data_IF_112977024639
#
_entry.id   IF_112977024639
#
_cell.length_a   1.000
_cell.length_b   1.000
_cell.length_c   1.000
_cell.angle_alpha   90.00
_cell.angle_beta   90.00
_cell.angle_gamma   90.00
#
_symmetry.space_group_name_H-M   'P 1'
#
loop_
_entity.id
_entity.type
_entity.pdbx_description
1 polymer ?
#
# COMPACT_ATOMS: atom_id res chain seq x y z
N UNK A 1 -16.00 -46.24 1.16
CA UNK A 1 -14.45 -46.38 2.33
C UNK A 1 -13.35 -46.24 1.41
N UNK A 2 -12.56 -45.22 0.74
CA UNK A 2 -11.98 -44.09 1.01
C UNK A 2 -11.50 -43.49 0.51
N UNK A 3 -11.76 -41.65 0.45
CA UNK A 3 -11.40 -41.05 -0.50
C UNK A 3 -10.50 -40.28 -0.22
N UNK A 4 -9.06 -40.31 -1.39
CA UNK A 4 -8.63 -39.57 -1.76
C UNK A 4 -8.04 -38.34 -1.10
N UNK A 5 -6.35 -38.03 -0.78
CA UNK A 5 -5.71 -37.40 -0.53
C UNK A 5 -4.31 -36.82 -1.60
N UNK A 6 -5.06 -35.87 -2.29
CA UNK A 6 -3.17 -35.57 -3.24
C UNK A 6 -3.34 -33.71 -3.21
N UNK A 7 -2.79 -32.99 -2.16
CA UNK A 7 -1.46 -32.62 -2.47
C UNK A 7 -0.98 -32.33 -3.44
N UNK A 8 -0.82 -31.09 -4.46
CA UNK A 8 -0.20 -30.30 -5.49
C UNK A 8 0.50 -29.26 -4.68
N UNK A 9 2.04 -29.43 -4.28
CA UNK A 9 2.51 -28.56 -4.11
C UNK A 9 3.34 -27.49 -5.52
N UNK A 10 3.65 -26.63 -5.68
CA UNK A 10 4.37 -26.07 -6.86
C UNK A 10 5.00 -24.92 -6.10
N UNK A 11 6.67 -25.22 -6.42
CA UNK A 11 7.83 -24.30 -6.09
C UNK A 11 7.78 -22.88 -6.67
N UNK A 12 7.92 -22.13 -6.19
CA UNK A 12 8.65 -20.47 -6.13
C UNK A 12 9.41 -20.43 -7.50
N UNK A 13 9.31 -18.88 -8.29
CA UNK A 13 10.48 -18.82 -8.92
C UNK A 13 9.54 -17.39 -9.24
N UNK A 14 10.64 -16.45 -8.96
CA UNK A 14 9.97 -14.77 -9.05
C UNK A 14 9.15 -13.99 -9.96
N UNK A 15 8.55 -13.46 -10.31
CA UNK A 15 7.73 -12.24 -11.15
C UNK A 15 8.03 -10.95 -9.93
N UNK A 16 8.65 -10.18 -10.64
CA UNK A 16 8.68 -8.93 -9.93
C UNK A 16 7.64 -7.97 -10.87
N UNK A 17 6.22 -7.34 -10.47
CA UNK A 17 5.80 -6.86 -11.38
C UNK A 17 5.52 -5.42 -10.47
N UNK A 18 6.10 -4.17 -10.83
CA UNK A 18 6.09 -2.85 -11.05
C UNK A 18 4.30 -2.47 -10.88
N UNK A 19 3.84 -1.99 -9.30
CA UNK A 19 2.98 -1.20 -9.41
C UNK A 19 3.18 -0.66 -7.78
N UNK A 20 4.00 0.21 -7.93
CA UNK A 20 3.82 1.53 -6.97
C UNK A 20 4.52 2.85 -7.65
N UNK A 21 4.53 3.06 -8.21
CA UNK A 21 5.26 4.00 -8.99
C UNK A 21 4.51 5.72 -9.66
N UNK A 22 2.64 5.07 -9.29
CA UNK A 22 1.76 6.34 -9.84
C UNK A 22 1.70 7.40 -8.80
N UNK A 23 1.83 6.91 -7.82
CA UNK A 23 0.80 7.32 -6.15
C UNK A 23 1.68 8.71 -5.91
N UNK A 24 3.15 8.67 -6.33
CA UNK A 24 4.39 9.94 -5.70
C UNK A 24 4.08 10.78 -5.56
N UNK A 25 3.29 11.38 -6.84
CA UNK A 25 3.92 13.20 -7.64
C UNK A 25 2.43 13.86 -7.38
N UNK A 26 1.97 13.57 -6.57
CA UNK A 26 0.80 14.86 -5.78
C UNK A 26 0.54 14.65 -4.85
N UNK A 27 1.31 15.25 -3.62
CA UNK A 27 1.66 15.09 -2.49
C UNK A 27 1.96 16.69 -2.14
N UNK A 28 2.52 17.35 -3.34
CA UNK A 28 3.44 18.77 -3.14
C UNK A 28 2.43 19.87 -3.46
N UNK A 29 1.50 19.73 -2.40
CA UNK A 29 0.41 21.48 -2.94
C UNK A 29 -0.81 21.31 -1.27
N UNK A 30 -0.71 20.78 -0.14
CA UNK A 30 -0.81 22.33 0.78
C UNK A 30 -0.48 21.88 2.09
N UNK A 31 0.23 22.83 2.52
CA UNK A 31 0.64 23.81 4.43
C UNK A 31 1.21 22.41 5.21
N UNK A 32 2.19 22.41 5.03
CA UNK A 32 3.15 22.59 6.15
C UNK A 32 4.33 23.64 6.01
N UNK A 33 4.27 24.76 6.90
CA UNK A 33 5.72 25.70 6.98
C UNK A 33 7.01 24.96 6.96
N UNK A 34 7.67 25.12 5.80
CA UNK A 34 8.44 24.58 6.01
C UNK A 34 9.87 25.50 6.17
N UNK A 35 10.05 24.98 7.66
CA UNK A 35 10.96 25.73 8.98
C UNK A 35 12.33 26.15 8.22
N UNK A 36 12.56 27.30 7.22
CA UNK A 36 13.43 27.80 6.32
C UNK A 36 14.83 27.34 6.95
N UNK A 37 15.74 26.87 6.48
CA UNK A 37 16.96 26.20 7.68
C UNK A 37 17.51 27.49 7.58
N UNK A 38 17.98 27.55 8.89
CA UNK A 38 18.69 28.99 9.50
C UNK A 38 20.07 28.31 8.95
N UNK A 39 21.19 29.47 9.21
CA UNK A 39 22.26 29.36 9.03
C UNK A 39 22.67 29.56 10.14
N UNK A 40 23.52 28.38 10.63
CA UNK A 40 23.91 27.93 11.77
C UNK A 40 25.46 28.46 12.16
N UNK A 41 26.47 28.62 11.31
CA UNK A 41 27.69 29.17 10.99
C UNK A 41 28.04 29.65 9.64
N UNK A 42 28.63 30.53 9.64
CA UNK A 42 29.08 31.04 8.09
C UNK A 42 30.69 31.84 8.65
N UNK A 43 31.70 31.26 7.54
CA UNK A 43 33.01 31.50 8.00
C UNK A 43 33.29 31.92 6.47
N UNK A 44 32.32 32.48 5.76
CA UNK A 44 32.51 32.87 3.92
C UNK A 44 32.68 34.67 4.40
N UNK A 45 33.49 35.16 3.77
CA UNK A 45 33.32 36.58 3.27
C UNK A 45 33.94 36.95 1.76
N UNK A 46 34.52 37.72 1.61
CA UNK A 46 34.80 38.29 0.28
C UNK A 46 36.53 38.53 -0.30
N UNK A 47 37.31 38.48 1.05
CA UNK A 47 38.38 38.68 0.92
C UNK A 47 39.21 37.14 -0.10
N UNK A 48 40.03 37.76 0.28
CA UNK A 48 41.31 36.61 -0.75
C UNK A 48 41.60 35.50 0.02
N UNK A 49 41.69 34.67 -0.80
CA UNK A 49 41.81 33.50 0.17
C UNK A 49 43.04 32.33 -0.30
N UNK A 50 43.44 31.79 1.08
CA UNK A 50 44.59 30.84 1.56
C UNK A 50 44.46 29.32 1.09
N UNK A 51 45.08 28.16 1.13
CA UNK A 51 44.67 26.83 1.37
C UNK A 51 45.28 26.35 2.70
N UNK A 52 44.53 25.16 3.16
CA UNK A 52 45.22 24.68 4.05
C UNK A 52 45.01 25.22 5.66
N UNK A 53 43.92 25.79 6.34
CA UNK A 53 43.21 26.21 7.31
C UNK A 53 44.17 25.73 8.31
N UNK A 54 45.08 27.40 9.00
CA UNK A 54 45.68 26.71 10.17
C UNK A 54 45.17 26.51 11.58
N UNK A 55 43.94 26.71 11.44
CA UNK A 55 42.93 26.64 12.90
C UNK A 55 41.60 25.50 12.21
N UNK A 56 41.07 24.81 13.31
CA UNK A 56 39.94 23.60 12.80
C UNK A 56 38.96 24.25 12.82
N UNK A 57 37.98 24.76 12.21
CA UNK A 57 36.22 24.81 11.97
C UNK A 57 35.82 24.34 13.13
N UNK A 58 35.36 24.82 13.91
CA UNK A 58 34.29 24.26 15.12
C UNK A 58 33.57 25.21 15.09
N UNK A 59 31.93 25.01 15.54
CA UNK A 59 31.04 25.84 16.30
C UNK A 59 30.28 24.82 16.97
N UNK A 60 29.38 25.61 18.04
CA UNK A 60 28.41 25.19 19.16
C UNK A 60 27.08 25.45 18.72
N UNK A 61 26.54 24.30 18.74
CA UNK A 61 24.62 23.71 19.32
C UNK A 61 24.56 24.32 20.35
N UNK A 62 23.88 25.37 20.78
CA UNK A 62 22.58 25.79 21.78
C UNK A 62 21.98 24.58 22.53
N UNK A 63 21.04 23.95 21.03
CA UNK A 63 20.08 23.20 21.14
C UNK A 63 20.18 22.49 20.12
N UNK A 64 19.32 20.69 19.87
CA UNK A 64 19.24 20.17 18.93
C UNK A 64 18.92 21.16 17.65
N UNK A 65 19.48 20.52 16.43
CA UNK A 65 19.53 21.23 15.43
C UNK A 65 19.51 19.20 14.56
N UNK A 66 18.74 19.60 13.68
CA UNK A 66 18.83 18.65 11.93
C UNK A 66 19.81 19.28 11.11
N UNK A 67 20.89 19.01 10.68
CA UNK A 67 21.73 19.31 9.78
C UNK A 67 21.23 19.04 7.84
N UNK A 68 21.19 20.26 7.54
CA UNK A 68 20.29 19.90 6.28
C UNK A 68 21.31 19.91 4.88
N UNK A 69 22.51 20.69 5.24
CA UNK A 69 23.21 21.13 4.96
C UNK A 69 24.90 21.84 5.09
N UNK A 70 25.98 21.05 4.28
CA UNK A 70 26.88 21.65 4.85
C UNK A 70 27.88 22.22 3.32
N UNK A 71 28.62 23.55 3.28
CA UNK A 71 29.03 23.96 2.04
C UNK A 71 30.47 24.28 2.64
N UNK A 72 31.63 23.91 2.01
CA UNK A 72 32.94 24.17 1.89
C UNK A 72 33.42 24.97 0.97
N UNK A 73 34.61 25.45 0.46
CA UNK A 73 35.08 26.08 -0.35
C UNK A 73 36.35 25.78 -0.90
N UNK A 74 37.26 25.34 -2.20
CA UNK A 74 37.96 24.63 -2.51
C UNK A 74 38.70 25.44 -4.20
N UNK A 75 38.81 26.74 -3.48
CA UNK A 75 39.53 27.70 -4.62
C UNK A 75 40.95 27.04 -5.30
N UNK A 76 41.44 26.84 -4.58
CA UNK A 76 42.86 26.55 -4.76
C UNK A 76 43.70 26.80 -5.60
N UNK A 77 43.89 28.33 -5.68
CA UNK A 77 44.10 28.53 -6.67
C UNK A 77 43.90 29.08 -8.06
N UNK A 78 42.86 28.83 -8.11
CA UNK A 78 41.89 28.98 -9.03
C UNK A 78 41.62 27.61 -10.28
N UNK A 79 41.95 26.77 -9.44
CA UNK A 79 42.13 25.30 -10.06
C UNK A 79 40.98 24.57 -9.36
N UNK A 80 40.24 24.96 -8.55
CA UNK A 80 38.80 24.08 -7.77
C UNK A 80 39.92 22.70 -7.26
N UNK A 81 38.80 21.89 -6.75
CA UNK A 81 39.25 19.92 -6.72
C UNK A 81 38.42 19.21 -6.67
N UNK A 82 38.76 18.24 -6.90
CA UNK A 82 37.58 17.10 -6.71
C UNK A 82 37.02 16.64 -5.76
N UNK A 83 35.70 16.29 -5.78
CA UNK A 83 34.70 16.84 -4.50
C UNK A 83 35.37 15.35 -3.62
N UNK A 84 35.63 15.70 -2.67
CA UNK A 84 35.99 14.70 -1.67
C UNK A 84 34.42 14.48 -0.46
N UNK A 85 34.82 14.37 0.90
CA UNK A 85 33.86 14.25 2.11
C UNK A 85 33.81 14.98 2.90
N UNK A 86 32.76 15.36 3.20
CA UNK A 86 32.97 16.07 4.57
C UNK A 86 32.53 15.12 5.68
N UNK A 87 33.05 15.48 6.53
CA UNK A 87 32.68 15.10 8.01
C UNK A 87 32.15 15.47 9.33
N UNK A 88 31.70 15.16 10.75
CA UNK A 88 31.67 16.44 11.48
C UNK A 88 32.73 15.12 12.45
N UNK A 89 32.70 15.92 13.55
CA UNK A 89 33.33 15.44 14.84
C UNK A 89 32.89 15.99 15.85
N UNK A 90 32.45 15.00 17.18
CA UNK A 90 31.57 15.88 17.94
C UNK A 90 32.57 16.31 19.34
N UNK A 91 32.75 16.64 20.47
CA UNK A 91 32.79 16.93 21.52
C UNK A 91 33.65 15.67 22.26
N UNK A 92 32.87 14.35 22.20
CA UNK A 92 33.62 13.05 22.64
C UNK A 92 34.80 12.53 21.49
N UNK A 93 34.94 12.94 20.57
CA UNK A 93 35.94 12.38 19.53
C UNK A 93 35.17 11.58 18.84
N UNK A 94 34.06 11.21 18.46
CA UNK A 94 33.45 10.71 17.39
C UNK A 94 33.18 11.07 16.01
N UNK A 95 33.49 10.25 15.32
CA UNK A 95 33.53 10.69 13.40
C UNK A 95 31.79 10.57 13.06
N UNK A 96 31.18 11.69 12.89
CA UNK A 96 29.66 11.82 12.07
C UNK A 96 29.91 11.58 10.58
N UNK A 97 29.45 11.05 9.29
CA UNK A 97 29.72 10.66 8.50
C UNK A 97 30.79 9.31 7.96
N UNK A 98 31.57 9.65 7.11
CA UNK A 98 31.74 10.53 5.76
C UNK A 98 30.27 11.31 5.02
N UNK A 99 30.25 12.24 4.40
CA UNK A 99 28.83 12.33 3.52
C UNK A 99 29.77 12.65 2.49
N UNK A 100 29.53 12.52 1.14
CA UNK A 100 30.22 12.74 0.00
C UNK A 100 29.62 14.27 -0.35
N UNK A 101 30.43 15.02 -0.89
CA UNK A 101 30.61 15.89 -1.30
C UNK A 101 29.92 16.20 -3.15
N UNK A 102 29.17 17.40 -3.53
CA UNK A 102 29.39 17.70 -5.08
C UNK A 102 29.23 19.00 -5.28
N UNK A 103 29.89 19.37 -6.34
CA UNK A 103 30.98 20.10 -6.78
C UNK A 103 30.09 21.32 -7.44
N UNK A 104 29.91 22.29 -7.01
CA UNK A 104 29.80 23.29 -8.08
C UNK A 104 30.80 24.49 -8.22
N UNK A 105 30.42 25.07 -9.35
CA UNK A 105 31.75 26.44 -10.09
C UNK A 105 31.41 27.33 -8.70
N UNK A 106 32.92 28.16 -8.73
CA UNK A 106 32.98 29.13 -7.99
C UNK A 106 33.27 30.36 -8.73
N UNK A 107 33.50 31.61 -8.22
CA UNK A 107 34.05 33.01 -8.99
C UNK A 107 35.21 32.55 -10.40
N UNK A 108 35.05 33.40 -11.16
CA UNK A 108 35.56 33.11 -12.50
C UNK A 108 35.79 31.45 -12.90
N UNK A 109 34.42 30.92 -12.89
CA UNK A 109 34.38 29.68 -13.47
C UNK A 109 34.93 28.46 -13.20
N UNK A 110 35.14 28.70 -12.03
CA UNK A 110 36.36 27.66 -11.15
C UNK A 110 35.63 26.38 -10.92
N UNK A 111 35.97 25.53 -11.26
CA UNK A 111 35.03 23.89 -11.47
C UNK A 111 35.16 23.57 -10.02
N UNK A 112 34.09 22.89 -9.53
CA UNK A 112 34.24 22.06 -8.14
C UNK A 112 34.90 23.15 -6.98
N UNK A 113 34.81 24.51 -7.32
CA UNK A 113 35.01 25.03 -5.65
C UNK A 113 34.01 25.42 -4.75
N UNK A 114 32.95 25.13 -4.91
CA UNK A 114 31.84 25.03 -3.47
C UNK A 114 31.79 23.09 -3.44
N UNK A 115 31.95 22.72 -2.30
CA UNK A 115 31.64 21.13 -2.17
C UNK A 115 30.30 21.56 -1.03
N UNK A 116 29.80 20.63 -1.38
CA UNK A 116 28.31 20.99 -0.79
C UNK A 116 27.58 19.09 -0.33
N UNK A 117 27.36 19.24 0.85
CA UNK A 117 27.06 18.02 1.79
C UNK A 117 25.46 18.09 2.14
N UNK A 118 24.96 17.15 1.95
CA UNK A 118 23.31 16.77 2.95
C UNK A 118 23.61 15.88 3.91
N UNK A 119 23.94 16.25 4.67
CA UNK A 119 23.89 15.43 6.17
C UNK A 119 22.91 14.38 6.71
N UNK A 120 21.60 15.33 6.52
CA UNK A 120 20.51 14.50 7.29
C UNK A 120 20.58 13.87 8.48
N UNK A 121 21.18 14.70 9.33
CA UNK A 121 21.43 14.24 10.94
C UNK A 121 21.17 15.27 11.67
N UNK A 122 20.05 14.47 12.74
CA UNK A 122 19.76 15.28 14.39
C UNK A 122 21.26 15.37 15.12
N UNK A 123 21.89 16.40 15.56
CA UNK A 123 23.28 16.43 16.21
C UNK A 123 22.41 17.49 17.77
N UNK A 124 22.94 16.70 19.04
CA UNK A 124 22.66 17.36 20.01
C UNK A 124 23.45 18.46 20.49
N UNK A 125 22.94 19.01 21.35
CA UNK A 125 23.58 20.24 21.65
C UNK A 125 25.38 20.21 22.25
N UNK A 126 26.24 20.91 21.73
CA UNK A 126 27.28 20.51 21.67
C UNK A 126 28.56 21.31 20.76
N UNK A 127 29.97 21.24 20.90
CA UNK A 127 30.88 21.43 20.19
C UNK A 127 31.06 20.63 18.99
N UNK A 128 31.28 21.17 17.81
CA UNK A 128 31.36 19.93 16.99
C UNK A 128 32.64 20.60 15.92
N UNK A 129 33.31 19.63 15.64
CA UNK A 129 34.64 19.71 14.52
C UNK A 129 34.13 19.82 12.85
N UNK A 130 34.36 20.52 12.14
CA UNK A 130 34.00 20.38 10.23
C UNK A 130 35.49 19.89 9.96
N UNK A 131 35.26 18.11 9.16
CA UNK A 131 36.30 17.86 8.90
C UNK A 131 36.50 17.53 7.14
N UNK A 132 36.68 18.04 6.65
CA UNK A 132 37.31 17.98 5.15
C UNK A 132 37.84 16.92 4.41
N UNK A 133 37.77 16.24 3.38
CA UNK A 133 38.29 14.97 3.14
C UNK A 133 39.57 15.41 2.45
N UNK A 134 39.95 16.75 1.74
CA UNK A 134 40.90 17.63 1.32
C UNK A 134 40.97 18.96 1.57
N UNK A 135 41.84 19.09 3.13
CA UNK A 135 42.07 20.00 3.93
C UNK A 135 43.40 20.67 3.12
N UNK A 136 44.59 20.16 2.37
CA UNK A 136 44.75 20.79 1.09
C UNK A 136 44.50 21.81 0.29
N UNK A 137 43.13 21.72 -0.03
CA UNK A 137 42.62 22.49 -1.11
C UNK A 137 41.69 23.36 -0.42
N UNK A 138 40.87 23.49 0.85
CA UNK A 138 40.00 24.00 1.71
C UNK A 138 40.39 25.71 1.77
N UNK A 139 39.71 26.52 1.57
CA UNK A 139 39.94 27.81 1.44
C UNK A 139 39.96 28.46 2.62
N UNK A 140 40.14 29.50 3.06
CA UNK A 140 40.45 30.43 4.58
C UNK A 140 41.10 31.53 3.73
N UNK A 141 41.07 32.24 5.21
CA UNK A 141 41.75 34.20 5.59
C UNK A 141 41.77 34.75 6.85
N UNK A 142 42.04 35.45 6.72
CA UNK A 142 42.30 35.92 8.19
C UNK A 142 41.28 36.50 8.70
N UNK A 143 39.81 36.77 8.05
CA UNK A 143 38.75 37.21 8.47
C UNK A 143 37.75 35.91 8.98
N UNK A 144 38.10 34.89 8.34
CA UNK A 144 37.75 33.84 8.85
C UNK A 144 38.13 33.13 10.14
N UNK A 145 39.42 34.07 10.79
CA UNK A 145 40.36 33.69 12.45
C UNK A 145 41.02 32.35 11.61
N UNK A 146 41.17 32.46 10.43
CA UNK A 146 42.49 31.26 10.27
C UNK A 146 41.68 30.05 10.37
N UNK A 147 40.10 29.75 10.18
CA UNK A 147 38.86 28.49 10.14
C UNK A 147 39.25 28.43 8.18
N UNK A 148 38.75 27.24 8.09
CA UNK A 148 38.38 26.59 6.37
C UNK A 148 36.75 27.35 6.24
N UNK A 149 36.34 28.10 5.25
CA UNK A 149 35.39 28.59 4.98
C UNK A 149 34.38 27.36 4.59
N UNK A 150 33.03 27.80 5.35
CA UNK A 150 32.21 26.74 5.74
C UNK A 150 30.89 27.28 5.71
N UNK A 151 29.94 27.03 5.82
CA UNK A 151 28.53 26.99 6.18
C UNK A 151 27.93 25.88 6.23
N UNK A 152 27.42 26.03 7.71
CA UNK A 152 26.25 24.61 7.72
C UNK A 152 24.88 25.41 8.64
N UNK A 153 23.91 24.60 7.62
CA UNK A 153 22.78 25.28 7.73
C UNK A 153 21.70 23.88 8.50
N UNK A 154 21.04 24.61 9.17
CA UNK A 154 20.41 23.33 9.56
C UNK A 154 18.54 23.91 10.68
N UNK A 155 17.70 22.76 10.76
CA UNK A 155 16.54 23.30 11.19
C UNK A 155 16.10 23.06 12.54
N UNK A 156 15.20 23.24 13.57
CA UNK A 156 14.82 22.95 15.06
C UNK A 156 14.37 21.54 15.03
N UNK A 157 13.62 20.81 13.98
CA UNK A 157 13.71 19.67 13.97
C UNK A 157 14.07 18.93 12.15
N UNK A 158 13.87 17.86 12.64
CA UNK A 158 13.97 17.29 11.15
C UNK A 158 12.54 17.32 9.77
N UNK A 159 13.12 18.02 8.90
CA UNK A 159 11.81 18.26 8.10
C UNK A 159 10.58 17.56 8.17
N UNK A 160 9.45 17.78 8.04
CA UNK A 160 8.19 16.62 7.91
C UNK A 160 8.47 16.19 6.59
N UNK A 161 8.67 16.66 5.66
CA UNK A 161 8.90 15.56 4.31
C UNK A 161 9.83 14.26 4.44
N UNK A 162 11.01 14.95 5.26
CA UNK A 162 12.12 13.66 5.27
C UNK A 162 11.68 12.22 6.38
N UNK A 163 10.78 12.69 7.57
CA UNK A 163 10.25 11.75 8.21
C UNK A 163 9.41 10.99 7.76
N UNK A 164 8.18 11.93 6.84
CA UNK A 164 6.96 11.29 6.20
C UNK A 164 7.41 10.48 5.42
N UNK A 165 8.48 10.72 4.58
CA UNK A 165 8.90 10.09 3.46
C UNK A 165 9.79 8.23 4.36
N UNK A 166 10.34 8.71 5.13
CA UNK A 166 10.58 7.63 6.20
C UNK A 166 9.72 6.76 6.71
N UNK A 167 8.52 7.28 7.93
CA UNK A 167 7.61 6.56 7.52
C UNK A 167 6.51 5.96 6.94
N UNK A 168 6.22 6.63 5.67
CA UNK A 168 5.92 5.72 4.61
C UNK A 168 6.68 4.32 3.98
N UNK A 169 7.79 4.84 3.84
CA UNK A 169 8.69 3.67 3.54
C UNK A 169 8.72 2.56 4.38
N UNK A 170 8.80 2.43 5.77
CA UNK A 170 8.88 1.53 7.33
C UNK A 170 7.41 1.31 6.91
N UNK A 171 6.62 2.07 6.47
CA UNK A 171 4.60 1.42 6.67
C UNK A 171 4.77 0.41 5.56
N UNK A 172 5.38 0.96 4.59
CA UNK A 172 5.56 -0.35 3.22
C UNK A 172 5.67 -1.42 3.84
N UNK A 173 6.56 -1.71 5.16
CA UNK A 173 6.84 -3.29 5.34
C UNK A 173 5.50 -3.89 5.96
N UNK A 174 4.35 -2.90 6.98
CA UNK A 174 3.06 -3.24 7.31
C UNK A 174 2.44 -3.27 6.27
N UNK A 175 1.67 -2.76 5.10
CA UNK A 175 1.54 -3.14 3.92
C UNK A 175 1.52 -4.87 3.39
N UNK A 176 3.09 -5.38 3.40
CA UNK A 176 3.47 -6.47 3.11
C UNK A 176 2.53 -7.57 3.82
N UNK A 177 3.01 -7.47 5.25
CA UNK A 177 2.22 -8.10 6.77
C UNK A 177 0.98 -8.36 6.62
N UNK A 178 0.06 -6.97 6.59
CA UNK A 178 -1.08 -7.04 6.23
C UNK A 178 -1.69 -7.94 4.78
N UNK A 179 -0.93 -8.19 3.73
CA UNK A 179 -1.13 -8.30 3.07
C UNK A 179 -0.68 -9.72 3.04
N UNK A 180 0.41 -10.27 3.69
CA UNK A 180 0.64 -11.77 4.08
C UNK A 180 -0.70 -12.53 5.03
N UNK A 181 -1.29 -11.17 6.21
CA UNK A 181 -1.89 -11.83 6.83
C UNK A 181 -3.86 -12.11 6.06
N UNK A 182 -3.63 -11.50 5.30
CA UNK A 182 -4.96 -11.47 4.18
C UNK A 182 -5.03 -12.54 3.80
N UNK A 183 -3.93 -13.55 2.95
CA UNK A 183 -3.12 -14.11 1.99
C UNK A 183 -3.11 -15.50 2.90
N UNK A 184 -2.82 -15.46 4.53
CA UNK A 184 -2.78 -17.09 5.34
C UNK A 184 -4.26 -17.27 5.13
N UNK A 185 -5.20 -16.00 5.89
CA UNK A 185 -6.66 -15.98 6.63
C UNK A 185 -7.41 -16.56 5.38
N UNK A 186 -7.25 -16.05 3.77
CA UNK A 186 -8.21 -16.11 2.98
C UNK A 186 -7.75 -17.72 2.63
N UNK A 187 -6.63 -18.57 3.27
CA UNK A 187 -6.96 -20.23 3.38
C UNK A 187 -7.24 -20.76 4.81
N UNK A 188 -6.56 -20.30 6.00
CA UNK A 188 -6.91 -20.82 7.06
C UNK A 188 -6.78 -19.85 8.02
N UNK A 189 -8.28 -19.34 8.92
CA UNK A 189 -8.16 -18.00 9.94
C UNK A 189 -7.38 -18.38 10.81
N UNK A 190 -7.53 -19.29 11.19
CA UNK A 190 -6.50 -19.74 12.66
C UNK A 190 -4.90 -19.63 12.45
N UNK A 191 -4.67 -20.25 11.40
CA UNK A 191 -3.10 -19.89 10.69
C UNK A 191 -2.60 -18.68 10.97
N UNK A 192 -3.71 -17.51 10.04
CA UNK A 192 -3.73 -16.50 10.24
C UNK A 192 -3.41 -15.44 11.53
N UNK A 193 -4.19 -15.88 12.60
CA UNK A 193 -4.07 -15.30 14.16
C UNK A 193 -2.80 -16.29 14.34
N UNK A 194 -2.06 -17.32 14.24
CA UNK A 194 -1.06 -18.10 15.15
C UNK A 194 -0.05 -16.90 14.43
N UNK A 195 -0.25 -16.73 13.57
CA UNK A 195 1.33 -16.53 12.32
C UNK A 195 1.29 -14.56 12.46
N UNK A 196 0.16 -14.44 13.08
CA UNK A 196 0.67 -12.83 13.18
C UNK A 196 0.74 -12.25 14.24
N UNK A 197 1.88 -11.37 14.41
CA UNK A 197 1.75 -10.72 16.07
C UNK A 197 0.34 -9.85 16.28
N UNK A 198 -0.64 -11.17 16.72
CA UNK A 198 -1.94 -9.76 17.08
C UNK A 198 -2.17 -10.22 18.28
N UNK A 199 -2.65 -9.26 18.91
CA UNK A 199 -2.94 -8.95 20.67
C UNK A 199 -4.27 -9.58 20.42
N UNK A 200 -4.23 -10.64 19.92
CA UNK A 200 -6.01 -11.34 20.35
C UNK A 200 -6.80 -10.63 19.34
N UNK A 201 -6.54 -9.53 18.03
CA UNK A 201 -7.20 -9.07 17.55
C UNK A 201 -8.18 -8.88 16.65
N UNK A 202 -8.14 -10.70 16.53
CA UNK A 202 -9.12 -11.05 15.16
C UNK A 202 -9.86 -12.46 15.99
N UNK A 203 -9.70 -12.10 17.41
CA UNK A 203 -10.31 -13.60 18.17
C UNK A 203 -12.09 -13.20 17.99
N UNK A 204 -12.30 -12.34 17.69
CA UNK A 204 -13.90 -12.01 17.90
C UNK A 204 -14.25 -12.32 16.37
N UNK A 205 -13.63 -12.56 15.01
CA UNK A 205 -13.79 -13.07 14.11
C UNK A 205 -13.88 -14.90 14.17
N UNK A 206 -13.17 -15.30 15.39
CA UNK A 206 -12.72 -17.13 15.40
C UNK A 206 -13.87 -17.16 16.08
N UNK A 207 -14.10 -16.65 17.80
CA UNK A 207 -14.66 -17.23 18.54
C UNK A 207 -16.99 -16.65 18.05
N UNK A 208 -17.00 -15.86 16.93
CA UNK A 208 -18.38 -16.16 16.19
C UNK A 208 -18.48 -17.18 15.87
N UNK A 209 -20.09 -17.18 15.88
CA UNK A 209 -20.50 -18.33 15.78
C UNK A 209 -20.43 -18.82 14.54
N UNK A 210 -20.47 -18.27 13.36
CA UNK A 210 -19.63 -18.28 12.13
C UNK A 210 -18.20 -18.92 11.94
N UNK A 211 -17.86 -18.35 13.08
CA UNK A 211 -15.72 -18.43 13.45
C UNK A 211 -15.57 -20.05 13.98
N UNK A 212 -16.81 -20.50 14.59
CA UNK A 212 -16.83 -21.90 15.14
C UNK A 212 -17.27 -23.04 14.00
N UNK A 213 -18.23 -22.26 13.55
CA UNK A 213 -19.09 -23.65 12.76
C UNK A 213 -18.82 -24.01 11.64
N UNK A 214 -18.59 -22.56 10.55
CA UNK A 214 -18.40 -22.58 9.25
C UNK A 214 -17.02 -20.89 8.96
N UNK A 215 -15.49 -21.55 9.92
CA UNK A 215 -14.26 -21.23 9.66
C UNK A 215 -14.01 -20.87 8.28
N UNK A 216 -14.49 -21.36 7.13
CA UNK A 216 -14.01 -21.21 5.64
C UNK A 216 -15.03 -20.25 5.05
N UNK A 217 -16.20 -19.56 5.96
CA UNK A 217 -16.97 -18.25 5.59
C UNK A 217 -15.71 -17.48 5.92
N UNK A 218 -15.08 -17.11 6.75
CA UNK A 218 -14.24 -15.88 6.59
C UNK A 218 -12.68 -16.32 5.89
N UNK A 219 -12.09 -17.40 5.58
CA UNK A 219 -11.54 -17.89 4.11
C UNK A 219 -11.85 -16.47 2.84
N UNK A 220 -13.98 -17.24 2.61
CA UNK A 220 -14.09 -16.34 1.75
C UNK A 220 -14.29 -15.07 1.41
N UNK A 221 -14.44 -14.53 2.72
CA UNK A 221 -14.21 -12.87 2.93
C UNK A 221 -12.58 -12.53 2.79
N UNK A 222 -11.59 -13.33 3.37
CA UNK A 222 -10.53 -12.38 2.84
C UNK A 222 -9.86 -12.75 1.84
N UNK A 223 -10.17 -13.86 0.82
CA UNK A 223 -10.21 -14.74 -0.45
C UNK A 223 -10.80 -13.38 -1.38
N UNK A 224 -11.77 -12.64 -0.82
CA UNK A 224 -12.23 -11.40 -1.56
C UNK A 224 -12.16 -9.64 -1.31
N UNK A 225 -11.26 -10.13 -0.15
CA UNK A 225 -10.74 -8.75 0.14
C UNK A 225 -9.85 -8.28 -0.58
N UNK A 226 -9.21 -7.09 -1.11
CA UNK A 226 -8.12 -5.87 -0.96
C UNK A 226 -8.14 -4.98 0.01
N UNK A 227 -6.22 -4.64 -0.37
CA UNK A 227 -5.88 -4.35 1.14
C UNK A 227 -5.32 -2.79 0.44
N UNK A 228 -6.42 -1.79 1.38
CA UNK A 228 -6.18 -0.48 1.45
C UNK A 228 -5.19 -0.04 2.93
N UNK A 229 -5.03 1.41 2.48
CA UNK A 229 -3.72 2.03 3.69
C UNK A 229 -4.17 3.09 3.72
N UNK A 230 -4.40 3.48 4.64
CA UNK A 230 -5.05 4.93 5.36
C UNK A 230 -3.47 5.19 6.01
N UNK A 231 -3.73 6.42 6.87
CA UNK A 231 -2.59 7.13 7.36
C UNK A 231 -1.22 6.75 7.17
N UNK A 232 -0.63 6.53 5.80
CA UNK A 232 0.40 6.00 5.48
C UNK A 232 1.64 6.54 6.27
N UNK A 233 2.07 7.56 6.33
CA UNK A 233 2.89 8.09 7.17
C UNK A 233 3.20 8.45 8.57
N UNK A 234 1.75 8.10 8.91
CA UNK A 234 1.52 8.11 10.35
C UNK A 234 2.43 6.97 11.36
N UNK A 235 2.55 7.24 12.72
CA UNK A 235 3.21 6.47 13.99
C UNK A 235 2.22 4.88 13.71
N UNK A 236 1.24 4.94 13.36
CA UNK A 236 -0.25 4.07 13.24
C UNK A 236 -0.92 3.91 12.05
N UNK A 237 -0.53 3.17 11.41
CA UNK A 237 -1.11 3.04 10.01
C UNK A 237 -2.39 2.47 10.00
N UNK A 238 -3.30 2.67 9.11
CA UNK A 238 -4.67 1.67 9.46
C UNK A 238 -4.75 1.00 8.07
N UNK A 239 -5.22 -0.08 8.00
CA UNK A 239 -5.41 -0.97 7.01
C UNK A 239 -6.78 -1.54 6.72
N UNK A 240 -7.40 -1.08 5.82
CA UNK A 240 -8.90 -2.00 5.09
C UNK A 240 -8.91 -3.33 4.50
N UNK A 241 -9.36 -4.43 4.74
CA UNK A 241 -9.49 -5.53 4.36
C UNK A 241 -10.91 -5.52 3.59
N UNK A 242 -11.05 -5.00 2.38
CA UNK A 242 -12.72 -4.35 2.13
C UNK A 242 -12.73 -5.52 0.93
N UNK A 243 -13.86 -6.27 0.97
CA UNK A 243 -14.73 -6.93 0.23
C UNK A 243 -15.60 -6.53 -0.60
N UNK A 244 -15.64 -6.41 -1.51
CA UNK A 244 -16.79 -5.78 -2.29
C UNK A 244 -18.10 -6.48 -2.48
N UNK A 245 -18.15 -7.74 -2.18
CA UNK A 245 -18.39 -8.82 -2.84
C UNK A 245 -19.86 -8.73 -1.67
N UNK A 246 -19.17 -8.83 -0.63
CA UNK A 246 -20.10 -9.03 1.22
C UNK A 246 -20.25 -7.18 1.73
N UNK A 247 -19.44 -6.25 0.87
CA UNK A 247 -19.88 -4.94 1.04
C UNK A 247 -19.34 -4.90 2.52
N UNK A 248 -18.19 -5.46 2.68
CA UNK A 248 -17.62 -5.40 4.24
C UNK A 248 -16.03 -5.15 4.32
N UNK A 249 -15.61 -4.53 5.54
CA UNK A 249 -14.31 -4.09 5.37
C UNK A 249 -14.37 -4.47 6.95
N UNK A 250 -12.98 -4.99 6.86
CA UNK A 250 -11.79 -5.25 8.24
C UNK A 250 -11.19 -4.56 8.56
N UNK A 251 -11.37 -3.25 8.78
CA UNK A 251 -10.47 -2.45 9.21
C UNK A 251 -9.40 -2.29 10.70
N UNK A 252 -8.07 -2.37 10.81
CA UNK A 252 -7.57 -2.79 11.34
C UNK A 252 -5.94 -1.33 11.17
N UNK A 253 -6.02 -1.25 12.87
CA UNK A 253 -4.71 -0.26 13.47
C UNK A 253 -3.77 -1.20 13.94
N UNK A 254 -2.19 -0.77 12.89
CA UNK A 254 -0.86 -1.57 13.33
C UNK A 254 0.08 -0.22 13.74
N UNK A 255 0.69 -0.85 15.35
CA UNK A 255 2.08 -0.14 15.22
C UNK A 255 3.19 -0.68 15.05
N UNK A 256 4.51 -0.36 15.40
CA UNK A 256 5.94 -0.82 15.51
C UNK A 256 5.68 -1.21 16.96
N UNK A 257 6.43 -2.81 17.18
CA UNK A 257 6.13 -3.05 18.32
C UNK A 257 7.89 -3.73 18.29
N UNK A 258 8.73 -3.83 19.12
CA UNK A 258 10.41 -4.82 19.30
C UNK A 258 10.69 -4.71 17.56
N UNK A 259 10.61 -3.91 16.95
CA UNK A 259 11.10 -3.89 15.49
C UNK A 259 10.58 -4.68 14.36
N UNK A 260 9.10 -4.92 15.08
CA UNK A 260 8.61 -5.68 13.83
C UNK A 260 7.02 -4.96 13.77
N UNK A 261 6.25 -5.03 12.60
CA UNK A 261 4.80 -4.77 12.59
C UNK A 261 4.02 -5.37 13.31
N UNK A 262 2.88 -4.82 14.34
CA UNK A 262 2.36 -5.32 15.28
C UNK A 262 0.69 -4.95 15.11
N UNK A 263 -0.59 -5.84 14.83
CA UNK A 263 -1.69 -5.63 14.82
C UNK A 263 -2.33 -5.18 16.50
N UNK A 264 -2.64 -3.77 16.18
CA UNK A 264 -3.18 -3.69 17.97
C UNK A 264 -5.07 -3.48 17.66
N UNK A 265 -5.42 -3.22 17.04
CA UNK A 265 -6.89 -3.60 16.82
C UNK A 265 -7.57 -3.98 15.65
N UNK A 266 -8.48 -4.25 15.68
CA UNK A 266 -9.49 -4.82 14.66
C UNK A 266 -10.99 -4.42 15.35
N UNK A 267 -11.46 -3.99 13.61
CA UNK A 267 -12.72 -3.60 13.93
C UNK A 267 -13.63 -3.84 12.32
N UNK A 268 -14.77 -4.32 12.58
CA UNK A 268 -15.38 -4.93 11.04
C UNK A 268 -16.47 -4.00 11.01
N UNK A 269 -16.42 -3.47 9.45
CA UNK A 269 -18.11 -3.08 9.16
C UNK A 269 -18.22 -3.22 8.26
N UNK A 270 -19.59 -2.85 7.92
CA UNK A 270 -20.60 -2.79 6.74
C UNK A 270 -19.89 -1.70 5.92
N UNK A 271 -19.66 -1.89 4.35
CA UNK A 271 -18.59 -1.17 3.95
C UNK A 271 -19.56 0.05 3.78
N UNK A 272 -20.76 -0.16 3.27
CA UNK A 272 -21.55 1.27 2.76
C UNK A 272 -22.04 1.98 4.11
N UNK A 273 -21.99 1.51 4.85
CA UNK A 273 -22.40 2.33 6.28
C UNK A 273 -21.27 3.03 6.96
N UNK A 274 -19.78 2.94 6.40
CA UNK A 274 -18.78 3.60 7.07
C UNK A 274 -18.59 4.81 6.25
N UNK A 275 -18.17 5.70 6.99
CA UNK A 275 -18.30 5.63 8.76
C UNK A 275 -19.18 6.37 9.58
N UNK A 276 -20.81 6.44 9.18
CA UNK A 276 -21.65 6.79 9.42
C UNK A 276 -22.43 5.86 10.53
N UNK A 277 -22.63 6.31 11.89
CA UNK A 277 -23.12 5.34 12.77
C UNK A 277 -24.09 5.15 12.80
N UNK A 278 -25.19 5.30 11.88
CA UNK A 278 -26.67 4.96 11.68
C UNK A 278 -27.29 3.67 11.30
N UNK A 279 -26.42 2.79 12.10
CA UNK A 279 -26.54 1.66 12.81
C UNK A 279 -27.48 0.25 11.82
N UNK A 280 -26.60 -0.38 11.81
CA UNK A 280 -26.13 -1.65 11.31
C UNK A 280 -26.89 -2.29 9.96
N UNK A 281 -26.94 -2.81 9.40
CA UNK A 281 -27.02 -4.03 8.33
C UNK A 281 -28.35 -4.04 8.08
N UNK A 282 -29.04 -2.85 7.42
CA UNK A 282 -30.59 -2.77 7.87
C UNK A 282 -31.83 -3.81 6.45
N UNK A 283 -30.25 -4.53 5.67
CA UNK A 283 -30.53 -4.92 4.49
C UNK A 283 -30.34 -6.59 4.74
N UNK A 284 -30.65 -7.68 4.39
CA UNK A 284 -30.52 -9.16 4.70
C UNK A 284 -29.43 -9.49 3.66
N UNK A 285 -29.37 -8.23 2.68
CA UNK A 285 -28.09 -8.78 1.42
C UNK A 285 -26.91 -7.44 1.36
N UNK A 286 -26.59 -7.56 1.11
CA UNK A 286 -24.93 -6.55 0.60
C UNK A 286 -25.65 -5.43 -0.51
N UNK A 287 -25.07 -4.50 -0.29
CA UNK A 287 -26.18 -3.00 -0.67
C UNK A 287 -26.39 -2.95 -2.64
N UNK A 288 -25.27 -3.46 -2.76
CA UNK A 288 -24.94 -3.45 -4.25
C UNK A 288 -25.93 -4.24 -4.97
N UNK A 289 -26.08 -5.58 -4.37
CA UNK A 289 -27.45 -6.36 -4.77
C UNK A 289 -28.61 -5.60 -4.55
N UNK A 290 -28.72 -4.31 -3.99
CA UNK A 290 -30.24 -3.75 -3.27
C UNK A 290 -30.03 -3.41 -4.66
N UNK A 291 -28.86 -2.42 -4.54
CA UNK A 291 -29.26 -1.23 -5.68
C UNK A 291 -29.26 -1.61 -7.59
N UNK A 292 -28.70 -3.09 -7.58
CA UNK A 292 -28.79 -4.13 -8.69
C UNK A 292 -30.23 -4.07 -9.15
N UNK A 293 -31.43 -3.76 -8.48
CA UNK A 293 -32.50 -4.15 -8.80
C UNK A 293 -32.84 -2.55 -9.99
N UNK A 294 -32.24 -1.65 -9.97
CA UNK A 294 -32.40 -0.45 -10.46
C UNK A 294 -30.84 -0.02 -11.16
N UNK A 295 -29.60 -0.28 -11.07
CA UNK A 295 -28.76 -0.45 -11.42
C UNK A 295 -28.06 -1.81 -11.99
N UNK A 296 -27.04 -1.41 -13.37
CA UNK A 296 -26.98 -2.83 -13.40
C UNK A 296 -25.64 -3.11 -12.68
N UNK A 297 -25.48 -4.41 -12.59
CA UNK A 297 -24.88 -5.33 -11.32
C UNK A 297 -23.38 -4.53 -11.64
N UNK A 298 -22.44 -4.63 -12.68
CA UNK A 298 -20.59 -4.44 -12.29
C UNK A 298 -21.15 -2.79 -12.30
N UNK A 299 -21.96 -1.40 -12.31
CA UNK A 299 -22.27 -0.18 -12.15
C UNK A 299 -22.28 -0.33 -10.71
N UNK A 300 -23.51 -0.69 -10.36
CA UNK A 300 -24.11 -1.06 -8.71
C UNK A 300 -22.52 -1.12 -7.94
N UNK A 301 -21.58 -2.34 -7.97
CA UNK A 301 -20.60 -2.75 -7.71
C UNK A 301 -19.79 -1.98 -7.70
N UNK A 302 -19.67 -1.29 -8.62
CA UNK A 302 -18.33 -0.34 -8.64
C UNK A 302 -18.78 1.10 -7.86
N UNK A 303 -20.10 1.23 -7.96
CA UNK A 303 -20.17 2.38 -7.43
C UNK A 303 -19.95 2.51 -6.15
N UNK A 304 -20.27 1.42 -4.81
CA UNK A 304 -19.92 0.64 -3.67
C UNK A 304 -18.52 0.84 -3.57
N UNK A 305 -17.75 0.46 -4.01
CA UNK A 305 -15.94 0.07 -4.14
C UNK A 305 -15.66 1.48 -4.11
N UNK A 306 -16.18 2.59 -5.24
CA UNK A 306 -15.30 4.18 -5.13
C UNK A 306 -15.79 4.86 -3.74
N UNK A 307 -16.97 4.50 -3.42
CA UNK A 307 -17.73 5.24 -2.60
C UNK A 307 -17.11 4.95 -1.28
N UNK A 308 -17.00 3.36 -0.47
CA UNK A 308 -15.98 3.09 0.21
C UNK A 308 -14.72 3.58 0.41
N UNK A 309 -13.88 3.46 -0.81
CA UNK A 309 -12.95 3.73 -1.29
C UNK A 309 -12.57 5.38 -0.65
N UNK A 310 -13.55 6.32 -1.04
CA UNK A 310 -13.37 7.58 -1.25
C UNK A 310 -14.03 8.16 0.54
N UNK A 311 -14.74 6.86 1.12
CA UNK A 311 -15.14 7.32 2.83
C UNK A 311 -13.98 6.90 3.63
N UNK A 312 -13.01 5.90 2.92
CA UNK A 312 -11.84 5.62 3.96
C UNK A 312 -10.99 6.46 3.59
N UNK A 313 -10.48 7.21 2.54
CA UNK A 313 -9.38 8.07 2.42
C UNK A 313 -9.59 9.44 3.32
N UNK A 314 -11.03 9.51 2.99
CA UNK A 314 -11.25 10.51 3.72
C UNK A 314 -11.47 10.50 5.36
N UNK A 315 -11.66 9.23 5.96
CA UNK A 315 -11.33 8.69 7.34
C UNK A 315 -10.00 8.94 7.95
N UNK A 316 -9.24 8.51 6.70
CA UNK A 316 -7.43 7.84 7.43
C UNK A 316 -6.81 8.62 5.91
N UNK A 317 -6.51 9.62 6.07
CA UNK A 317 -6.17 10.82 5.32
C UNK A 317 -4.41 10.32 4.95
N UNK A 318 -3.70 10.19 4.20
CA UNK A 318 -1.96 10.18 4.37
C UNK A 318 -1.72 11.39 5.24
N UNK A 319 -1.24 11.81 6.29
CA UNK A 319 -1.04 12.59 6.79
C UNK A 319 0.06 12.03 8.05
N UNK A 320 1.05 12.71 8.22
CA UNK A 320 2.02 12.83 9.66
C UNK A 320 1.29 12.37 10.56
N UNK A 321 0.35 13.51 10.91
CA UNK A 321 -0.05 13.74 11.99
C UNK A 321 -1.26 12.82 12.34
N UNK A 322 -1.46 11.89 12.11
CA UNK A 322 -3.08 11.10 11.67
C UNK A 322 -2.88 9.95 12.88
N UNK A 323 -2.62 10.75 13.72
CA UNK A 323 -2.49 9.47 15.34
C UNK A 323 -3.94 9.02 15.50
N UNK A 324 -5.34 9.15 14.21
CA UNK A 324 -6.37 8.70 14.86
C UNK A 324 -6.91 7.81 15.56
N UNK A 325 -7.48 8.03 16.09
CA UNK A 325 -8.29 6.14 17.12
C UNK A 325 -8.63 5.74 15.67
N UNK A 326 -8.87 4.44 15.90
CA UNK A 326 -9.32 3.98 14.92
C UNK A 326 -10.99 3.61 15.15
N UNK A 327 -11.85 3.86 14.11
CA UNK A 327 -12.98 4.27 14.48
C UNK A 327 -13.64 2.95 14.78
N UNK A 328 -15.00 2.91 15.47
CA UNK A 328 -15.40 1.78 16.68
C UNK A 328 -16.57 1.94 15.67
N UNK A 329 -16.94 0.28 15.43
CA UNK A 329 -18.21 0.23 14.78
C UNK A 329 -19.13 0.13 15.80
N UNK A 330 -20.34 0.94 15.78
CA UNK A 330 -21.27 1.01 16.50
C UNK A 330 -21.85 -0.14 17.46
N UNK A 331 -21.96 -1.36 16.68
CA UNK A 331 -22.43 -2.61 16.97
C UNK A 331 -21.61 -3.60 16.40
N UNK A 332 -20.33 -3.97 17.07
CA UNK A 332 -19.56 -4.74 16.28
C UNK A 332 -19.97 -6.63 16.30
N UNK A 333 -20.84 -7.17 17.24
CA UNK A 333 -21.73 -8.30 17.20
C UNK A 333 -22.48 -8.06 16.34
N UNK A 334 -23.51 -8.18 15.97
CA UNK A 334 -24.41 -7.51 14.74
C UNK A 334 -23.90 -7.51 13.71
N UNK A 335 -23.02 -6.27 13.17
CA UNK A 335 -22.04 -6.56 12.12
C UNK A 335 -21.61 -8.08 11.73
N UNK A 336 -20.16 -8.40 12.51
CA UNK A 336 -19.68 -9.98 12.72
C UNK A 336 -20.82 -10.78 12.06
N UNK A 337 -21.75 -10.82 12.70
CA UNK A 337 -23.09 -11.61 12.51
C UNK A 337 -23.91 -11.99 10.88
N UNK A 338 -23.80 -10.48 10.68
CA UNK A 338 -23.82 -10.06 9.42
C UNK A 338 -23.40 -10.74 8.47
N UNK A 339 -22.28 -9.92 8.65
CA UNK A 339 -21.20 -10.44 7.44
C UNK A 339 -20.98 -11.71 7.46
N UNK A 340 -20.76 -12.39 8.35
CA UNK A 340 -20.26 -14.18 8.84
C UNK A 340 -21.37 -14.27 7.89
N UNK A 341 -23.15 -13.92 7.89
CA UNK A 341 -24.04 -15.17 7.35
C UNK A 341 -23.94 -14.57 6.23
N UNK A 342 -23.72 -13.52 5.54
CA UNK A 342 -23.60 -13.50 4.04
C UNK A 342 -22.31 -14.22 3.19
N UNK A 343 -21.42 -14.68 4.23
CA UNK A 343 -19.97 -15.13 3.97
C UNK A 343 -20.32 -16.91 3.79
N UNK A 344 -20.99 -17.35 4.56
CA UNK A 344 -21.52 -18.84 4.30
C UNK A 344 -22.77 -18.69 3.42
N UNK A 345 -23.56 -17.64 2.86
CA UNK A 345 -24.41 -17.70 1.84
C UNK A 345 -23.70 -17.68 0.57
N UNK A 346 -22.62 -16.95 0.71
CA UNK A 346 -21.17 -16.87 -0.60
C UNK A 346 -20.58 -18.30 -0.95
N UNK A 347 -20.03 -19.00 0.26
CA UNK A 347 -20.09 -20.52 -0.02
C UNK A 347 -20.59 -21.32 -0.34
N UNK A 348 -21.84 -21.42 0.55
CA UNK A 348 -22.78 -22.31 -0.11
C UNK A 348 -22.85 -21.98 -1.46
N UNK A 349 -22.67 -20.77 -1.94
CA UNK A 349 -23.43 -20.98 -3.35
C UNK A 349 -22.47 -20.98 -4.46
N UNK A 350 -21.23 -21.15 -3.82
CA UNK A 350 -19.91 -20.91 -4.80
C UNK A 350 -19.39 -22.94 -5.25
N UNK A 351 -20.57 -23.55 -3.80
CA UNK A 351 -19.59 -25.14 -3.63
C UNK A 351 -21.29 -26.02 -4.53
N UNK A 352 -22.13 -25.02 -4.94
CA UNK A 352 -23.30 -25.37 -5.42
C UNK A 352 -23.14 -25.42 -7.15
N UNK A 353 -22.40 -24.00 -7.56
CA UNK A 353 -21.98 -23.57 -8.80
C UNK A 353 -20.63 -24.53 -9.57
N UNK A 354 -20.59 -25.07 -8.55
CA UNK A 354 -19.23 -26.08 -8.54
C UNK A 354 -19.52 -27.48 -8.36
N UNK A 355 -20.76 -28.29 -7.74
CA UNK A 355 -20.83 -29.59 -7.39
C UNK A 355 -21.92 -29.87 -8.93
N UNK A 356 -21.50 -30.79 -9.67
CA UNK A 356 -21.64 -31.72 -10.55
C UNK A 356 -23.30 -32.28 -10.24
N UNK A 357 -23.97 -31.84 -11.05
CA UNK A 357 -25.77 -32.56 -10.34
C UNK A 357 -26.35 -31.61 -10.06
N UNK A 358 -26.06 -30.83 -9.46
CA UNK A 358 -26.57 -29.47 -8.41
C UNK A 358 -27.35 -28.68 -9.76
N UNK A 359 -28.56 -28.46 -9.44
CA UNK A 359 -29.45 -27.36 -10.44
C UNK A 359 -29.16 -26.39 -10.50
N UNK A 360 -28.07 -25.80 -9.88
CA UNK A 360 -27.06 -24.48 -9.91
C UNK A 360 -25.89 -24.78 -10.73
N UNK A 361 -25.43 -25.76 -11.09
CA UNK A 361 -24.26 -26.07 -11.36
C UNK A 361 -24.13 -26.02 -13.05
N UNK A 362 -23.08 -25.38 -13.51
CA UNK A 362 -23.24 -25.08 -15.23
C UNK A 362 -21.96 -25.85 -15.70
N UNK A 363 -22.22 -26.59 -16.43
CA UNK A 363 -21.29 -27.12 -17.32
C UNK A 363 -20.77 -26.11 -18.40
N UNK A 364 -21.18 -25.42 -18.66
CA UNK A 364 -20.75 -24.28 -19.96
C UNK A 364 -19.51 -23.27 -19.06
N UNK A 365 -20.20 -22.78 -17.47
CA UNK A 365 -19.30 -22.27 -16.55
C UNK A 365 -18.03 -23.09 -16.62
N UNK A 366 -18.03 -24.20 -16.49
CA UNK A 366 -16.80 -24.99 -16.40
C UNK A 366 -15.71 -25.42 -18.16
N UNK A 367 -16.25 -25.19 -18.98
CA UNK A 367 -15.74 -24.88 -20.44
C UNK A 367 -15.58 -23.86 -20.96
N UNK A 368 -16.10 -22.83 -20.27
CA UNK A 368 -15.79 -21.54 -20.87
C UNK A 368 -14.49 -21.17 -19.91
N UNK A 369 -14.18 -21.46 -18.57
CA UNK A 369 -12.86 -21.25 -18.04
C UNK A 369 -12.09 -22.08 -18.73
N UNK A 370 -11.94 -23.78 -18.90
CA UNK A 370 -11.32 -24.51 -19.65
C UNK A 370 -10.95 -23.35 -21.11
N UNK A 371 -11.44 -23.40 -21.74
CA UNK A 371 -11.41 -22.55 -22.95
C UNK A 371 -10.72 -21.16 -22.88
N UNK A 372 -10.73 -20.22 -21.92
CA UNK A 372 -10.37 -19.07 -21.08
C UNK A 372 -8.96 -19.56 -20.61
N UNK A 373 -8.88 -20.35 -19.62
CA UNK A 373 -7.32 -20.90 -19.63
C UNK A 373 -6.28 -21.54 -20.52
N UNK A 374 -6.83 -22.25 -21.94
CA UNK A 374 -6.35 -22.85 -22.57
C UNK A 374 -6.10 -21.64 -23.93
N UNK A 375 -6.79 -20.93 -23.89
CA UNK A 375 -6.73 -20.08 -25.23
C UNK A 375 -7.59 -20.36 -26.09
N UNK A 376 -8.35 -21.05 -25.98
CA UNK A 376 -9.25 -21.21 -27.43
C UNK A 376 -9.87 -20.47 -27.89
N UNK A 377 -9.95 -19.81 -28.67
CA UNK A 377 -10.59 -19.12 -29.52
C UNK A 377 -11.72 -19.23 -30.11
N UNK A 378 -12.01 -20.67 -30.92
CA UNK A 378 -12.61 -20.84 -31.49
C UNK A 378 -13.96 -21.73 -30.26
N UNK A 379 -13.84 -22.62 -29.33
CA UNK A 379 -14.55 -22.60 -28.25
C UNK A 379 -15.16 -21.48 -27.47
N UNK A 380 -14.35 -20.45 -27.07
CA UNK A 380 -15.03 -19.13 -26.33
C UNK A 380 -16.05 -18.54 -27.42
N UNK A 381 -15.68 -18.32 -28.85
CA UNK A 381 -16.24 -18.23 -29.83
C UNK A 381 -17.95 -18.93 -29.74
N UNK A 382 -17.44 -20.38 -29.77
CA UNK A 382 -18.75 -21.10 -29.92
C UNK A 382 -20.04 -20.46 -28.82
N UNK A 383 -19.22 -20.28 -27.35
CA UNK A 383 -19.81 -20.27 -26.10
C UNK A 383 -20.55 -18.86 -25.74
N UNK A 384 -19.87 -17.94 -26.86
CA UNK A 384 -20.56 -16.12 -26.46
C UNK A 384 -21.49 -15.98 -26.90
N UNK A 385 -22.41 -15.22 -26.34
CA UNK A 385 -23.54 -14.56 -26.99
C UNK A 385 -22.77 -13.83 -28.31
N UNK A 386 -23.91 -13.21 -29.46
CA UNK A 386 -23.33 -12.72 -30.38
C UNK A 386 -23.19 -11.37 -30.56
N UNK A 387 -23.83 -11.07 -29.65
CA UNK A 387 -24.02 -8.94 -29.02
C UNK A 387 -24.11 -9.22 -27.15
N UNK A 388 -23.62 -8.52 -26.73
CA UNK A 388 -24.07 -7.82 -25.59
C UNK A 388 -22.94 -7.99 -24.15
N UNK A 389 -21.91 -8.52 -25.48
CA UNK A 389 -21.02 -8.27 -24.45
C UNK A 389 -18.97 -8.63 -24.87
N UNK A 390 -18.26 -8.69 -24.38
CA UNK A 390 -16.68 -9.22 -24.42
C UNK A 390 -16.64 -10.30 -25.52
N UNK A 391 -16.36 -10.29 -26.73
CA UNK A 391 -16.34 -11.21 -27.62
C UNK A 391 -14.98 -12.19 -27.20
N UNK A 392 -14.56 -13.13 -28.12
CA UNK A 392 -13.15 -14.02 -27.49
C UNK A 392 -12.14 -13.46 -27.56
N UNK A 393 -11.96 -12.53 -28.26
CA UNK A 393 -11.23 -11.57 -28.76
C UNK A 393 -10.61 -10.91 -27.77
N UNK A 394 -11.49 -10.23 -27.23
CA UNK A 394 -11.47 -9.66 -26.09
C UNK A 394 -10.95 -10.14 -24.87
N UNK A 395 -11.78 -10.83 -24.28
CA UNK A 395 -11.32 -11.92 -23.27
C UNK A 395 -10.03 -12.22 -23.87
N UNK A 396 -9.21 -12.81 -24.72
CA UNK A 396 -7.83 -13.43 -25.11
C UNK A 396 -6.71 -12.40 -24.81
N UNK A 397 -7.53 -11.23 -24.60
CA UNK A 397 -6.11 -9.82 -24.61
C UNK A 397 -5.71 -9.85 -23.24
N UNK A 398 -6.93 -11.23 -22.27
CA UNK A 398 -5.99 -10.59 -20.90
C UNK A 398 -5.05 -11.89 -21.12
N UNK A 399 -3.45 -11.34 -20.15
CA UNK A 399 -2.80 -12.40 -19.87
C UNK A 399 -2.73 -13.96 -19.98
N UNK A 400 -2.11 -14.23 -20.42
CA UNK A 400 -2.43 -16.29 -19.93
C UNK A 400 -2.59 -16.47 -18.77
N UNK A 401 -1.34 -15.68 -18.13
CA UNK A 401 -1.34 -16.11 -16.05
C UNK A 401 -2.13 -15.66 -15.27
N UNK A 402 -2.98 -14.65 -15.86
CA UNK A 402 -4.06 -13.88 -15.67
C UNK A 402 -5.43 -14.62 -16.28
N UNK A 403 -5.56 -15.72 -16.96
CA UNK A 403 -6.39 -16.15 -17.53
C UNK A 403 -6.56 -17.68 -16.86
N UNK A 404 -5.24 -18.31 -17.09
CA UNK A 404 -4.93 -19.47 -15.99
C UNK A 404 -5.53 -19.28 -14.44
N UNK A 405 -6.10 -18.45 -14.12
CA UNK A 405 -5.86 -18.10 -12.48
C UNK A 405 -7.81 -17.47 -11.78
N UNK A 406 -8.40 -17.43 -12.80
CA UNK A 406 -9.58 -17.22 -12.90
C UNK A 406 -10.22 -18.39 -12.72
N UNK A 407 -10.83 -17.88 -10.90
CA UNK A 407 -11.69 -19.21 -10.32
C UNK A 407 -13.13 -18.32 -9.69
N UNK A 408 -13.73 -19.02 -10.01
CA UNK A 408 -15.28 -18.61 -9.03
C UNK A 408 -15.54 -17.72 -7.69
N UNK A 409 -15.55 -16.15 -7.43
CA UNK A 409 -15.17 -15.99 -6.71
C UNK A 409 -16.68 -15.56 -5.93
N UNK A 410 -17.13 -15.09 -6.52
CA UNK A 410 -18.81 -14.92 -6.05
C UNK A 410 -19.65 -15.49 -7.44
N UNK A 411 -20.93 -16.23 -6.66
CA UNK A 411 -22.00 -16.27 -7.71
C UNK A 411 -23.52 -15.93 -7.05
N UNK A 412 -24.55 -15.69 -7.46
CA UNK A 412 -25.88 -15.69 -7.63
C UNK A 412 -26.61 -16.74 -8.39
N UNK A 413 -27.45 -17.69 -7.69
CA UNK A 413 -27.92 -18.49 -8.24
C UNK A 413 -29.48 -18.38 -7.25
N UNK A 414 -30.45 -18.07 -8.22
CA UNK A 414 -31.56 -18.11 -7.46
C UNK A 414 -32.69 -18.87 -8.53
N UNK A 415 -33.53 -20.21 -7.72
CA UNK A 415 -33.82 -21.59 -8.03
C UNK A 415 -34.89 -21.20 -9.32
N UNK A 416 -34.62 -21.61 -10.66
CA UNK A 416 -35.39 -21.17 -11.86
C UNK A 416 -34.90 -19.54 -12.38
N UNK A 417 -33.78 -19.48 -12.14
CA UNK A 417 -33.17 -17.75 -12.44
C UNK A 417 -32.11 -18.18 -12.34
N UNK A 418 -30.92 -17.24 -13.72
CA UNK A 418 -29.96 -17.37 -14.38
C UNK A 418 -29.11 -17.32 -13.22
N UNK A 419 -28.02 -17.97 -13.99
CA UNK A 419 -26.90 -18.56 -12.83
C UNK A 419 -26.08 -17.39 -13.37
N UNK A 420 -25.40 -16.22 -12.23
CA UNK A 420 -24.43 -15.56 -12.45
C UNK A 420 -23.01 -15.74 -11.64
N UNK A 421 -22.45 -15.65 -12.74
CA UNK A 421 -20.46 -16.05 -11.72
C UNK A 421 -19.80 -14.74 -11.73
N UNK A 422 -19.04 -14.63 -10.82
CA UNK A 422 -17.90 -13.79 -11.12
C UNK A 422 -16.44 -14.85 -10.92
N UNK A 423 -15.46 -14.55 -11.88
CA UNK A 423 -14.30 -14.95 -11.86
C UNK A 423 -13.23 -14.18 -11.83
N UNK A 424 -12.84 -14.06 -10.46
CA UNK A 424 -11.96 -13.49 -10.21
C UNK A 424 -10.44 -14.04 -10.16
N UNK A 425 -10.21 -13.32 -9.23
CA UNK A 425 -8.32 -13.82 -8.90
C UNK A 425 -8.41 -13.48 -7.38
N UNK A 426 -7.80 -14.76 -7.18
CA UNK A 426 -8.13 -14.44 -5.51
C UNK A 426 -7.14 -13.37 -5.10
N UNK A 427 -6.00 -13.08 -5.17
CA UNK A 427 -5.55 -11.85 -5.02
C UNK A 427 -5.34 -10.29 -5.93
N UNK A 428 -6.20 -10.40 -6.52
CA UNK A 428 -6.86 -9.49 -7.30
C UNK A 428 -8.16 -9.15 -7.19
N UNK A 429 -8.91 -9.20 -6.41
CA UNK A 429 -10.39 -9.22 -6.17
C UNK A 429 -10.94 -7.85 -7.47
N UNK A 430 -10.26 -6.91 -7.63
CA UNK A 430 -10.60 -5.63 -8.51
C UNK A 430 -10.66 -6.50 -9.69
N UNK A 431 -10.31 -7.20 -10.52
CA UNK A 431 -10.65 -7.23 -11.98
C UNK A 431 -11.60 -8.63 -11.30
N UNK A 432 -12.21 -8.78 -12.61
CA UNK A 432 -13.34 -10.28 -12.71
C UNK A 432 -13.86 -9.95 -13.97
N UNK A 433 -14.12 -11.19 -14.21
CA UNK A 433 -14.95 -11.62 -15.70
C UNK A 433 -16.34 -11.52 -15.00
N UNK A 434 -17.40 -11.07 -14.91
CA UNK A 434 -18.71 -11.40 -14.82
C UNK A 434 -19.42 -12.08 -16.28
N UNK A 435 -19.78 -13.50 -15.98
CA UNK A 435 -21.20 -14.51 -16.58
C UNK A 435 -22.16 -14.73 -16.45
N UNK A 436 -22.48 -14.90 -17.03
CA UNK A 436 -24.42 -15.28 -17.13
C UNK A 436 -24.83 -16.52 -17.76
N UNK A 437 -25.57 -17.32 -17.09
CA UNK A 437 -25.90 -18.64 -18.42
C UNK A 437 -27.77 -18.36 -18.01
N UNK A 438 -28.49 -18.61 -18.41
CA UNK A 438 -29.87 -19.09 -18.44
C UNK A 438 -30.01 -20.06 -17.51
N UNK A 439 -31.27 -19.68 -17.05
CA UNK A 439 -32.28 -20.95 -16.05
C UNK A 439 -31.85 -22.34 -16.17
N UNK A 440 -32.13 -23.25 -17.32
CA UNK A 440 -32.42 -24.29 -17.39
C UNK A 440 -31.06 -25.04 -17.80
N UNK A 441 -30.43 -26.48 -17.42
CA UNK A 441 -29.42 -27.11 -17.54
C UNK A 441 -29.39 -26.98 -19.43
N UNK A 442 -27.81 -26.78 -19.58
CA UNK A 442 -27.56 -26.76 -21.00
C UNK A 442 -27.89 -25.32 -21.53
N UNK A 443 -28.39 -24.87 -20.80
CA UNK A 443 -28.76 -22.95 -21.73
C UNK A 443 -27.55 -22.62 -21.90
N UNK A 444 -27.52 -21.55 -22.80
CA UNK A 444 -25.67 -20.90 -23.34
C UNK A 444 -25.57 -19.72 -22.29
N UNK A 445 -24.52 -19.89 -22.36
CA UNK A 445 -24.03 -18.00 -21.82
C UNK A 445 -24.91 -17.23 -22.20
N UNK A 446 -25.29 -15.94 -21.81
CA UNK A 446 -26.37 -15.10 -22.12
C UNK A 446 -25.17 -13.40 -22.06
N UNK A 447 -23.91 -14.26 -21.39
CA UNK A 447 -23.66 -12.66 -21.16
C UNK A 447 -21.93 -13.21 -20.26
N UNK A 448 -20.93 -12.11 -21.15
CA UNK A 448 -19.68 -12.38 -20.70
C UNK A 448 -19.09 -10.50 -20.84
N UNK A 449 -18.40 -10.14 -19.62
CA UNK A 449 -17.68 -9.03 -19.42
C UNK A 449 -16.99 -8.91 -18.65
N UNK A 450 -15.58 -7.96 -19.32
CA UNK A 450 -14.23 -8.10 -18.32
C UNK A 450 -14.82 -6.75 -17.30
N UNK A 451 -14.74 -6.48 -16.01
CA UNK A 451 -14.60 -5.45 -15.50
C UNK A 451 -13.46 -5.48 -14.39
N UNK A 452 -13.48 -4.07 -14.16
CA UNK A 452 -12.42 -3.68 -13.07
C UNK A 452 -13.24 -2.94 -12.25
N UNK A 453 -13.26 -2.70 -10.93
CA UNK A 453 -14.06 -1.77 -9.96
C UNK A 453 -13.18 -0.27 -9.77
N UNK A 454 -12.15 -0.38 -10.05
CA UNK A 454 -11.74 0.92 -9.84
C UNK A 454 -11.38 1.99 -11.53
N UNK A 455 -11.74 1.54 -12.55
CA UNK A 455 -11.56 2.36 -13.29
C UNK A 455 -12.78 2.52 -14.24
N UNK A 456 -13.14 3.84 -14.49
CA UNK A 456 -14.32 4.29 -14.57
C UNK A 456 -14.76 3.67 -15.93
N UNK A 457 -16.27 3.33 -16.57
CA UNK A 457 -17.11 2.81 -17.48
C UNK A 457 -16.22 3.39 -18.49
N UNK A 458 -15.64 3.21 -19.44
CA UNK A 458 -15.26 3.60 -20.65
C UNK A 458 -16.68 3.02 -21.36
N UNK A 459 -17.02 4.49 -21.81
CA UNK A 459 -18.82 4.13 -22.88
C UNK A 459 -18.34 3.30 -24.09
#
# INVERSE_FOLDING_TARGET
MSALGAGFLLRGRRVRACVALGLMLIVAANALATEQPAVLVNTFNNGAVRNRPPNAMQFTLKAPRFITKITTYHWNGGRGAPCGEISLRDGGNRKLGPWPAQGSGGQGGVSDAFWTCEPRVMLQPGIYTLVDGDPATWSWNPESDGMGFARVEGTTGEPATDREGRAALRNMVVLGEASRVRNIAAFNLEDAISSCPVGHSLDFLRDSPVGRDVPEAWACFFAGSFVLMGHAAAPKPVMAYYNPWLDAALITQWEWQGGHPFMQRAVLWVASEFPEADGGAKSSYARWLVDSESTPIPEALRSRYQKFVAAFDAAYPVSPDGGASLLLAPNQEQVVEWVGRQAVDVLATLLRVQRRGHPAYSDDLHRFRQALQNGDRAALAAMLPEEGGAGADTLLKLPAGLRARLVPTYAIAREGGPVIAFLGITDMPRFYVLTAFAAKPGDRMTKALVCDLGKEATR
#
